data_IF_962577666330
#
_entry.id   IF_962577666330
#
_cell.length_a   1.000
_cell.length_b   1.000
_cell.length_c   1.000
_cell.angle_alpha   90.00
_cell.angle_beta   90.00
_cell.angle_gamma   90.00
#
_symmetry.space_group_name_H-M   'P 1'
#
loop_
_entity.id
_entity.type
_entity.pdbx_description
1 polymer ?
#
# COMPACT_ATOMS: atom_id res chain seq x y z
N UNK A 1 31.77 13.89 3.39
CA UNK A 1 30.74 14.62 3.39
C UNK A 1 30.22 14.57 1.95
N UNK A 2 28.86 14.16 2.35
CA UNK A 2 28.21 13.66 0.07
C UNK A 2 26.69 14.42 0.39
N UNK A 3 26.71 15.64 -0.12
CA UNK A 3 25.26 16.60 -0.18
C UNK A 3 24.62 15.49 -1.11
N UNK A 4 23.10 15.64 -0.49
CA UNK A 4 21.67 15.27 -1.05
C UNK A 4 21.27 16.07 -1.93
N UNK A 5 21.52 15.93 -3.75
CA UNK A 5 20.72 16.75 -4.54
C UNK A 5 19.13 16.68 -4.18
N UNK A 6 18.57 17.90 -4.41
CA UNK A 6 17.37 18.11 -3.85
C UNK A 6 16.95 18.31 -5.54
N UNK A 7 15.97 17.83 -6.58
CA UNK A 7 15.69 17.65 -7.18
C UNK A 7 14.06 17.98 -7.38
N UNK A 8 14.29 19.63 -7.69
CA UNK A 8 12.41 20.26 -7.71
C UNK A 8 12.02 20.00 -9.20
N UNK A 9 10.71 19.13 -9.10
CA UNK A 9 9.99 18.77 -10.42
C UNK A 9 8.88 20.23 -10.02
N UNK A 10 9.06 20.97 -11.04
CA UNK A 10 7.85 21.83 -11.39
C UNK A 10 6.68 21.48 -11.72
N UNK A 11 6.03 22.69 -11.25
CA UNK A 11 4.07 22.23 -11.56
C UNK A 11 4.02 23.11 -13.49
N UNK A 12 3.31 22.16 -13.28
CA UNK A 12 2.81 22.42 -15.22
C UNK A 12 1.73 22.64 -14.40
N UNK A 13 0.45 24.20 -14.87
CA UNK A 13 -0.36 24.86 -13.95
C UNK A 13 -1.43 24.37 -15.87
N UNK A 14 -2.78 23.82 -15.71
CA UNK A 14 -3.11 23.34 -16.80
C UNK A 14 -4.81 23.52 -16.83
N UNK A 15 -4.83 25.12 -17.14
CA UNK A 15 -6.30 25.85 -17.02
C UNK A 15 -7.25 25.20 -18.02
N UNK A 16 -8.50 24.57 -17.98
CA UNK A 16 -9.25 24.50 -19.08
C UNK A 16 -10.81 24.59 -18.23
N UNK A 17 -11.43 26.26 -19.07
CA UNK A 17 -12.72 26.88 -18.55
C UNK A 17 -13.29 26.05 -19.89
N UNK A 18 -14.23 25.41 -19.65
CA UNK A 18 -15.32 25.50 -21.25
C UNK A 18 -16.96 25.84 -20.38
N UNK A 19 -17.31 26.85 -20.75
CA UNK A 19 -18.55 27.71 -20.83
C UNK A 19 -19.24 27.09 -21.50
N UNK A 20 -21.26 26.65 -21.35
CA UNK A 20 -21.87 26.63 -22.69
C UNK A 20 -22.97 25.97 -22.11
N UNK A 21 -24.16 26.62 -21.78
CA UNK A 21 -24.95 27.65 -22.05
C UNK A 21 -26.32 26.72 -22.07
N UNK A 22 -27.13 27.60 -21.51
CA UNK A 22 -28.53 27.60 -21.33
C UNK A 22 -29.83 26.87 -22.82
N UNK A 23 -30.81 26.08 -21.90
CA UNK A 23 -31.81 25.46 -22.63
C UNK A 23 -33.38 25.13 -21.74
N UNK A 24 -34.16 26.62 -21.77
CA UNK A 24 -35.31 26.77 -21.20
C UNK A 24 -36.29 26.20 -21.76
N UNK A 25 -37.11 25.66 -21.15
CA UNK A 25 -38.94 25.44 -21.58
C UNK A 25 -39.24 24.27 -21.43
N UNK A 26 -39.96 23.26 -20.95
CA UNK A 26 -41.66 24.04 -21.14
C UNK A 26 -42.27 22.91 -19.74
N UNK A 27 -43.38 23.86 -19.44
CA UNK A 27 -44.77 23.29 -18.94
C UNK A 27 -45.05 22.32 -18.90
N UNK A 28 -45.72 21.23 -18.93
CA UNK A 28 -47.30 20.85 -18.93
C UNK A 28 -47.86 20.18 -17.89
N UNK A 29 -48.95 20.45 -17.34
CA UNK A 29 -49.99 19.78 -16.16
C UNK A 29 -50.26 18.47 -16.70
N UNK A 30 -50.68 17.51 -15.56
CA UNK A 30 -50.94 16.40 -15.55
C UNK A 30 -51.68 15.75 -14.10
N UNK A 31 -52.90 16.49 -13.35
CA UNK A 31 -52.90 15.97 -11.93
C UNK A 31 -52.80 14.41 -11.91
N UNK A 32 -52.79 14.27 -10.72
CA UNK A 32 -53.90 13.13 -9.71
C UNK A 32 -53.09 11.56 -9.38
N UNK A 33 -52.80 11.68 -8.31
CA UNK A 33 -53.00 10.50 -7.52
C UNK A 33 -51.65 9.41 -7.13
N UNK A 34 -51.34 9.46 -6.03
CA UNK A 34 -51.13 8.56 -4.98
C UNK A 34 -50.98 7.07 -5.27
N UNK A 35 -49.89 7.24 -4.64
CA UNK A 35 -49.78 6.39 -3.22
C UNK A 35 -47.92 6.08 -3.25
N UNK A 36 -47.39 6.22 -1.97
CA UNK A 36 -46.95 4.68 -0.84
C UNK A 36 -45.51 4.54 -1.47
N UNK A 37 -44.70 5.38 -0.41
CA UNK A 37 -43.26 4.42 0.20
C UNK A 37 -41.97 5.69 -0.71
N UNK A 38 -41.67 6.29 0.30
CA UNK A 38 -40.53 6.09 1.05
C UNK A 38 -39.64 5.13 0.56
N UNK A 39 -38.69 5.59 -0.11
CA UNK A 39 -37.06 4.87 0.21
C UNK A 39 -36.06 6.40 -0.30
N UNK A 40 -36.01 7.15 0.85
CA UNK A 40 -34.96 8.21 0.56
C UNK A 40 -33.33 7.33 0.64
N UNK A 41 -33.34 7.27 -0.76
CA UNK A 41 -31.75 6.89 -0.88
C UNK A 41 -30.66 8.31 -0.73
N UNK A 42 -30.64 8.10 0.88
CA UNK A 42 -29.62 8.74 1.00
C UNK A 42 -28.50 8.22 -0.08
N UNK A 43 -28.16 9.69 -1.12
CA UNK A 43 -27.13 9.36 -1.52
C UNK A 43 -25.58 10.08 -0.61
N UNK A 44 -25.67 9.13 0.24
CA UNK A 44 -24.44 9.18 0.60
C UNK A 44 -23.05 9.54 -0.50
N UNK A 45 -23.17 10.50 -1.00
CA UNK A 45 -21.92 10.74 -1.65
C UNK A 45 -20.60 10.79 -0.70
N UNK A 46 -20.09 9.33 -0.01
CA UNK A 46 -18.84 9.34 0.62
C UNK A 46 -17.95 10.50 -0.27
N UNK A 47 -17.65 11.35 0.54
CA UNK A 47 -16.21 11.23 0.09
C UNK A 47 -15.15 10.58 -0.11
N UNK A 48 -14.16 10.49 -1.42
CA UNK A 48 -12.99 9.24 -1.49
C UNK A 48 -12.69 9.91 -0.08
N UNK A 49 -12.50 8.52 0.81
CA UNK A 49 -12.03 8.41 1.89
C UNK A 49 -10.35 8.34 1.30
N UNK A 50 -9.52 9.29 2.14
CA UNK A 50 -8.31 9.16 1.45
C UNK A 50 -8.03 8.11 2.30
N UNK A 51 -6.44 7.46 0.79
CA UNK A 51 -6.41 6.36 1.65
C UNK A 51 -5.40 6.50 3.04
N UNK A 52 -5.58 5.24 3.36
CA UNK A 52 -5.51 4.98 4.73
C UNK A 52 -3.75 5.05 5.05
N UNK A 53 -3.05 4.70 3.63
CA UNK A 53 -1.79 4.01 2.97
C UNK A 53 -1.50 4.88 2.24
N UNK A 54 -0.02 5.57 2.16
CA UNK A 54 0.14 7.13 1.01
C UNK A 54 0.88 5.73 0.33
N UNK A 55 1.02 6.25 -1.19
CA UNK A 55 1.31 5.53 -1.95
C UNK A 55 2.88 5.68 -2.06
N UNK A 56 3.97 4.72 -2.17
CA UNK A 56 5.45 4.96 -2.40
C UNK A 56 6.18 3.86 -2.15
N UNK A 57 7.73 3.87 -1.74
CA UNK A 57 8.44 2.89 -1.52
C UNK A 57 9.11 2.86 -0.14
N UNK A 58 8.84 2.02 0.64
CA UNK A 58 9.49 2.03 2.10
C UNK A 58 10.03 0.83 2.33
N UNK A 59 11.34 1.40 3.10
CA UNK A 59 12.00 0.61 3.51
C UNK A 59 12.29 0.06 5.14
N UNK A 60 12.52 -1.05 5.22
CA UNK A 60 12.88 -1.50 6.69
C UNK A 60 13.70 -2.26 7.28
N UNK A 61 14.51 -2.63 8.22
CA UNK A 61 15.11 -3.74 8.91
C UNK A 61 14.79 -4.76 10.13
N UNK A 62 14.49 -5.82 9.50
CA UNK A 62 13.71 -6.73 10.69
C UNK A 62 14.60 -7.86 11.10
N UNK A 63 14.76 -7.46 12.24
CA UNK A 63 15.12 -8.85 12.82
C UNK A 63 14.53 -9.86 14.03
N UNK A 64 15.07 -10.96 13.64
CA UNK A 64 14.63 -12.36 13.86
C UNK A 64 15.99 -13.15 14.94
N UNK A 65 15.57 -14.38 15.91
CA UNK A 65 16.19 -15.08 16.45
C UNK A 65 16.93 -16.21 15.87
N UNK A 66 18.11 -16.53 15.09
CA UNK A 66 18.42 -17.56 14.53
C UNK A 66 19.23 -18.59 15.62
N UNK A 67 19.73 -19.87 15.54
CA UNK A 67 20.32 -20.88 16.30
C UNK A 67 21.94 -20.32 16.04
N UNK A 68 22.09 -19.45 15.67
CA UNK A 68 23.59 -18.63 15.30
C UNK A 68 23.42 -17.16 16.41
N UNK A 69 22.61 -17.10 16.27
CA UNK A 69 22.44 -15.57 17.06
C UNK A 69 21.66 -14.97 16.34
N UNK A 70 21.34 -13.42 16.95
CA UNK A 70 20.55 -12.68 16.18
C UNK A 70 21.36 -12.17 14.50
N UNK A 71 19.89 -12.00 14.13
CA UNK A 71 20.00 -12.03 12.83
C UNK A 71 19.22 -10.73 11.95
N UNK A 72 19.30 -10.62 10.64
CA UNK A 72 18.66 -9.24 10.33
C UNK A 72 18.61 -9.48 8.58
N UNK A 73 17.59 -8.69 8.44
CA UNK A 73 16.48 -8.86 7.24
C UNK A 73 16.50 -7.25 6.68
N UNK A 74 16.48 -6.92 5.23
CA UNK A 74 16.53 -5.97 4.74
C UNK A 74 15.19 -6.03 4.12
N UNK A 75 13.78 -5.05 4.42
CA UNK A 75 12.40 -4.97 3.39
C UNK A 75 12.58 -3.88 2.83
N UNK A 76 12.16 -4.04 1.24
CA UNK A 76 11.38 -2.90 0.49
C UNK A 76 10.24 -3.45 0.27
N UNK A 77 9.67 -2.28 0.15
CA UNK A 77 7.73 -2.40 -0.41
C UNK A 77 7.77 -1.38 -1.18
N UNK A 78 7.14 -1.65 -2.51
CA UNK A 78 6.22 -0.33 -2.82
C UNK A 78 4.51 -0.86 -2.56
N UNK A 79 3.77 0.48 -2.45
CA UNK A 79 2.50 0.44 -1.86
C UNK A 79 2.17 1.03 -3.08
N UNK A 80 0.57 1.05 -3.64
CA UNK A 80 0.00 2.11 -4.24
C UNK A 80 -1.70 1.89 -4.01
N UNK A 81 -2.35 2.17 -3.41
CA UNK A 81 -3.90 2.41 -3.21
C UNK A 81 -3.76 1.55 -1.59
N UNK A 82 -2.38 1.47 -0.53
CA UNK A 82 -2.75 0.36 0.21
C UNK A 82 -2.23 -0.89 0.09
N UNK A 83 -2.07 -1.42 -1.11
CA UNK A 83 -1.92 -2.66 -1.72
C UNK A 83 -0.57 -2.71 -2.15
N UNK A 84 0.44 -3.69 -1.97
CA UNK A 84 2.19 -4.18 -2.18
C UNK A 84 1.98 -4.82 -3.30
N UNK A 85 2.51 -3.71 -4.26
CA UNK A 85 2.96 -3.62 -5.46
C UNK A 85 4.35 -4.23 -6.04
N UNK A 86 5.08 -4.21 -5.37
CA UNK A 86 6.74 -4.92 -5.07
C UNK A 86 7.18 -4.71 -3.71
N UNK A 87 7.90 -5.59 -3.51
CA UNK A 87 8.24 -6.42 -2.98
C UNK A 87 9.91 -6.36 -2.77
N UNK A 88 10.88 -6.29 -2.79
CA UNK A 88 12.19 -6.68 -2.40
C UNK A 88 12.77 -7.05 -1.26
N UNK A 89 13.57 -8.00 -0.65
CA UNK A 89 13.80 -8.49 0.32
C UNK A 89 15.45 -8.43 0.28
N UNK A 90 16.37 -7.92 0.82
CA UNK A 90 17.80 -7.84 1.18
C UNK A 90 18.41 -9.18 1.96
N UNK A 91 18.90 -9.94 1.84
CA UNK A 91 19.74 -10.81 2.85
C UNK A 91 20.91 -9.80 3.77
N UNK A 92 20.56 -9.72 5.07
CA UNK A 92 21.80 -9.36 5.68
C UNK A 92 22.31 -10.25 6.89
N UNK A 93 21.80 -11.49 6.85
CA UNK A 93 22.81 -12.23 8.29
C UNK A 93 23.99 -12.62 8.04
N UNK A 94 24.93 -12.92 8.80
CA UNK A 94 25.97 -12.65 9.16
C UNK A 94 26.50 -13.85 8.69
N UNK A 95 25.52 -14.77 8.84
CA UNK A 95 25.84 -16.58 9.17
C UNK A 95 25.09 -16.82 8.02
N UNK A 96 26.36 -18.07 7.40
CA UNK A 96 26.07 -18.56 5.69
C UNK A 96 24.79 -19.91 5.69
N UNK A 97 23.88 -19.91 6.66
CA UNK A 97 22.83 -21.09 6.56
C UNK A 97 21.56 -19.80 6.91
N UNK A 98 21.90 -18.96 7.59
CA UNK A 98 20.62 -17.80 7.63
C UNK A 98 20.58 -16.92 6.16
N UNK A 99 21.86 -16.39 5.76
CA UNK A 99 22.01 -16.46 4.39
C UNK A 99 20.97 -16.84 3.27
N UNK A 100 21.59 -18.42 3.08
CA UNK A 100 20.80 -19.80 2.42
C UNK A 100 19.31 -19.81 2.76
N UNK A 101 19.15 -19.39 3.91
CA UNK A 101 17.50 -19.45 3.91
C UNK A 101 16.86 -17.85 3.85
N UNK A 102 17.37 -16.60 4.00
CA UNK A 102 17.01 -15.26 3.51
C UNK A 102 16.96 -15.24 1.79
N UNK A 103 17.71 -15.57 1.07
CA UNK A 103 18.05 -15.94 0.31
C UNK A 103 16.65 -16.56 -0.84
N UNK A 104 16.71 -17.65 0.10
CA UNK A 104 15.31 -18.48 -0.04
C UNK A 104 14.33 -17.94 -0.14
N UNK A 105 13.86 -16.71 1.18
CA UNK A 105 12.57 -16.58 1.48
C UNK A 105 12.36 -15.45 0.46
N UNK A 106 13.43 -14.96 -0.36
CA UNK A 106 13.45 -13.46 -1.05
C UNK A 106 13.00 -13.90 -2.31
N UNK A 107 13.59 -15.45 -2.46
CA UNK A 107 12.76 -15.50 -3.96
C UNK A 107 11.25 -16.23 -4.18
N UNK A 108 10.91 -16.04 -3.08
CA UNK A 108 9.10 -17.00 -2.96
C UNK A 108 8.19 -15.66 -2.23
N UNK A 109 8.63 -14.84 -1.46
CA UNK A 109 7.76 -13.87 -0.73
C UNK A 109 7.06 -12.99 -1.73
N UNK A 110 7.32 -12.55 -2.61
CA UNK A 110 6.81 -11.67 -3.92
C UNK A 110 5.28 -12.52 -4.22
N UNK A 111 5.57 -13.97 -4.56
CA UNK A 111 4.65 -14.50 -4.93
C UNK A 111 3.20 -14.31 -3.90
N UNK A 112 3.74 -14.69 -2.41
CA UNK A 112 2.77 -14.27 -1.25
C UNK A 112 2.13 -12.83 -0.78
N UNK A 113 3.05 -11.91 -1.23
CA UNK A 113 2.50 -10.60 -0.57
C UNK A 113 1.91 -9.88 -1.68
N UNK A 114 2.31 -9.75 -3.32
CA UNK A 114 2.05 -8.96 -4.03
C UNK A 114 0.25 -9.14 -3.78
N UNK A 115 -0.09 -8.07 -4.39
CA UNK A 115 -1.31 -7.71 -4.43
C UNK A 115 -2.80 -7.76 -3.33
N UNK A 116 -1.73 -7.83 -2.28
CA UNK A 116 -2.34 -7.49 -0.80
C UNK A 116 -2.07 -6.44 -0.15
N UNK A 117 -3.23 -6.33 0.74
CA UNK A 117 -3.53 -5.04 1.39
C UNK A 117 -2.31 -5.00 2.48
N UNK A 118 -1.51 -4.01 2.31
CA UNK A 118 -0.51 -3.88 3.37
C UNK A 118 -1.31 -3.93 5.27
N UNK A 119 -2.15 -3.81 5.10
CA UNK A 119 -2.96 -3.62 6.44
C UNK A 119 -2.78 -5.22 6.92
N UNK A 120 -2.20 -5.47 8.02
CA UNK A 120 -2.60 -6.75 8.94
C UNK A 120 -1.60 -7.77 7.89
N UNK A 121 -0.89 -7.49 7.31
CA UNK A 121 -0.06 -8.23 6.08
C UNK A 121 1.08 -9.22 7.09
N UNK A 122 0.93 -10.48 7.36
CA UNK A 122 1.77 -11.28 7.94
C UNK A 122 2.05 -12.42 6.99
N UNK A 123 3.37 -12.62 7.07
CA UNK A 123 3.85 -14.08 6.42
C UNK A 123 4.30 -14.84 7.25
N UNK A 124 3.86 -16.53 6.73
CA UNK A 124 4.84 -17.33 7.55
C UNK A 124 5.67 -18.35 6.83
N UNK A 125 6.13 -19.58 6.68
CA UNK A 125 6.99 -20.18 6.42
C UNK A 125 7.04 -19.74 4.38
N UNK A 126 8.01 -19.19 4.25
CA UNK A 126 8.36 -19.25 2.63
C UNK A 126 9.37 -19.97 2.28
N UNK A 127 9.28 -20.72 1.00
CA UNK A 127 10.44 -21.16 0.63
C UNK A 127 11.34 -22.80 0.65
N UNK A 128 10.93 -23.21 2.26
CA UNK A 128 11.27 -23.49 3.54
C UNK A 128 11.96 -22.91 4.76
N UNK A 129 12.49 -21.42 4.56
CA UNK A 129 12.48 -20.74 5.13
C UNK A 129 11.26 -20.73 6.67
N UNK A 130 11.31 -20.61 7.41
CA UNK A 130 10.94 -20.78 8.86
C UNK A 130 10.87 -19.38 9.85
N UNK A 131 12.39 -19.06 9.91
CA UNK A 131 12.68 -17.91 10.85
C UNK A 131 12.92 -16.58 10.05
N UNK A 132 13.46 -16.57 9.48
CA UNK A 132 13.31 -15.21 8.04
C UNK A 132 11.38 -14.50 8.16
N UNK A 133 10.43 -15.18 8.16
CA UNK A 133 9.19 -14.76 8.02
C UNK A 133 9.12 -13.56 9.22
N UNK A 134 9.92 -13.80 10.51
CA UNK A 134 9.30 -13.47 11.73
C UNK A 134 10.45 -11.88 11.76
N UNK A 135 11.85 -11.92 11.00
CA UNK A 135 12.21 -10.64 10.60
C UNK A 135 11.17 -9.80 9.40
N UNK A 136 10.76 -10.01 8.88
CA UNK A 136 10.32 -9.75 7.71
C UNK A 136 9.28 -9.24 8.03
N UNK A 137 8.14 -9.71 9.55
CA UNK A 137 6.65 -9.03 9.83
C UNK A 137 7.28 -8.12 10.32
N UNK A 138 8.03 -8.01 11.44
CA UNK A 138 8.61 -7.23 11.98
C UNK A 138 9.26 -5.54 11.16
N UNK A 139 9.75 -6.23 10.28
CA UNK A 139 9.65 -4.98 9.58
C UNK A 139 8.67 -4.27 8.84
N UNK A 140 7.50 -5.32 8.06
CA UNK A 140 6.44 -5.01 7.35
C UNK A 140 5.66 -3.80 8.49
N UNK A 141 5.74 -4.32 9.65
CA UNK A 141 5.24 -3.39 10.92
C UNK A 141 5.45 -1.91 10.71
N UNK A 142 7.07 -1.90 10.73
CA UNK A 142 7.54 -0.60 10.81
C UNK A 142 7.58 -0.06 9.39
N UNK A 143 7.28 -0.18 8.15
CA UNK A 143 6.85 0.24 6.95
C UNK A 143 5.36 0.31 6.60
N UNK A 144 4.63 -0.39 7.48
CA UNK A 144 3.20 0.16 7.85
C UNK A 144 2.65 0.99 8.41
N UNK A 145 3.55 0.76 9.81
CA UNK A 145 3.34 2.39 10.53
C UNK A 145 3.86 4.06 9.59
N UNK A 146 5.01 3.70 8.94
CA UNK A 146 5.43 4.93 8.24
C UNK A 146 4.62 5.48 7.02
N UNK A 147 4.17 4.08 6.47
CA UNK A 147 3.15 4.60 5.22
C UNK A 147 1.88 4.93 5.59
N UNK A 148 1.35 4.81 6.79
CA UNK A 148 0.34 5.48 7.20
C UNK A 148 0.26 7.05 7.40
N UNK A 149 -1.15 7.10 6.68
CA UNK A 149 -1.57 8.56 6.45
C UNK A 149 -1.84 9.50 7.40
#
# INVERSE_FOLDING_TARGET
MKTPRRTTIALVSGVSAVAGALGLASCSSGAASQDTADEAVADTSAAPAEPEYADGTYTATGSYESPAGPETVGVSITLEDGMVMGVEVTPEATNPASQKFQTQFASGVADVVMGKPIEGLTVDTVSGSSLTPEGFNAALVEIAADAHA
#
